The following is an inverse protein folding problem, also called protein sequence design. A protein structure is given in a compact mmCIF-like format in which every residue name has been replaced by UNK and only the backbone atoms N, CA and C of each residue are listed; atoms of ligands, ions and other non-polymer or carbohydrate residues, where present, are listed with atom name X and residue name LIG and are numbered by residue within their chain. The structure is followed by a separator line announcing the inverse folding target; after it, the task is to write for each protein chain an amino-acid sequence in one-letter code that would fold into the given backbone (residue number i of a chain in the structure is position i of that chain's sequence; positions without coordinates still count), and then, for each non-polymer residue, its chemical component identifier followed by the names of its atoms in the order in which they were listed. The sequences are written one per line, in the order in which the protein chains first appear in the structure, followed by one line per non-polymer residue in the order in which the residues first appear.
data_IF_361728646183
#
_entry.id   IF_361728646183
#
_cell.length_a   1.000
_cell.length_b   1.000
_cell.length_c   1.000
_cell.angle_alpha   90.00
_cell.angle_beta   90.00
_cell.angle_gamma   90.00
#
_symmetry.space_group_name_H-M   'P 1'
#
loop_
_entity.id
_entity.type
_entity.pdbx_description
1 polymer ?
#
# COMPACT_ATOMS: atom_id res chain seq x y z
N UNK A 1 -33.63 -1.84 8.50
CA UNK A 1 -32.40 -2.70 7.60
C UNK A 1 -30.86 -1.53 8.45
N UNK A 2 -30.30 -1.88 8.97
CA UNK A 2 -29.04 -1.15 9.71
C UNK A 2 -28.09 -1.22 8.95
N UNK A 3 -26.72 0.03 8.37
CA UNK A 3 -25.82 -0.31 7.97
C UNK A 3 -24.66 -0.34 8.95
N UNK A 4 -23.76 -1.09 9.55
CA UNK A 4 -22.78 -1.45 10.36
C UNK A 4 -21.64 -1.15 9.49
N UNK A 5 -20.48 -0.43 10.31
CA UNK A 5 -19.19 -0.11 9.33
C UNK A 5 -18.52 -1.75 9.04
N UNK A 6 -18.03 -1.86 7.97
CA UNK A 6 -17.15 -2.79 8.13
C UNK A 6 -15.86 -3.04 7.02
N UNK A 7 -14.90 -2.94 7.53
CA UNK A 7 -13.73 -2.54 6.74
C UNK A 7 -13.11 -3.93 5.73
N UNK A 8 -12.96 -3.19 5.01
CA UNK A 8 -12.39 -3.62 3.46
C UNK A 8 -11.50 -5.14 3.74
N UNK A 9 -10.50 -5.36 4.87
CA UNK A 9 -10.00 -6.22 5.18
C UNK A 9 -11.09 -7.07 5.99
N UNK A 10 -12.23 -6.55 6.73
CA UNK A 10 -13.06 -7.65 7.50
C UNK A 10 -14.07 -8.05 5.64
N UNK A 11 -13.67 -7.53 4.48
CA UNK A 11 -15.09 -7.57 3.51
C UNK A 11 -14.02 -8.42 2.78
N UNK A 12 -12.68 -9.28 2.81
CA UNK A 12 -11.91 -9.93 2.66
C UNK A 12 -11.37 -9.39 1.17
N UNK A 13 -11.13 -8.00 1.22
CA UNK A 13 -10.02 -6.96 0.46
C UNK A 13 -8.64 -7.61 0.53
N UNK A 14 -7.85 -8.17 -0.53
CA UNK A 14 -6.51 -8.54 -0.37
C UNK A 14 -5.82 -7.48 -1.36
N UNK A 15 -4.65 -6.48 -1.23
CA UNK A 15 -4.06 -6.06 -2.47
C UNK A 15 -2.71 -6.77 -2.08
N UNK A 16 -2.53 -6.96 -3.75
CA UNK A 16 -1.24 -7.87 -3.61
C UNK A 16 -0.20 -6.72 -4.73
N UNK A 17 0.75 -6.20 -4.01
CA UNK A 17 1.87 -5.06 -4.60
C UNK A 17 3.36 -6.02 -5.14
N UNK A 18 3.73 -5.24 -6.17
CA UNK A 18 4.87 -5.66 -6.66
C UNK A 18 4.57 -6.73 -7.81
N UNK A 19 3.36 -6.91 -8.30
CA UNK A 19 3.35 -7.63 -9.71
C UNK A 19 1.66 -6.88 -10.11
N UNK A 20 1.43 -6.97 -11.79
CA UNK A 20 0.50 -6.12 -12.52
C UNK A 20 -0.92 -6.84 -11.77
N UNK A 21 -1.69 -6.23 -12.02
CA UNK A 21 -2.65 -6.25 -11.61
C UNK A 21 -3.56 -7.88 -12.38
N UNK A 22 -4.19 -8.82 -11.46
CA UNK A 22 -4.60 -9.91 -11.92
C UNK A 22 -3.61 -11.18 -11.88
N UNK A 23 -2.45 -10.60 -12.17
CA UNK A 23 -1.05 -11.36 -11.76
C UNK A 23 -1.38 -12.40 -10.10
N UNK A 24 -0.84 -13.67 -10.30
CA UNK A 24 -0.58 -14.19 -8.79
C UNK A 24 0.84 -13.94 -8.20
N UNK A 25 0.74 -13.84 -6.83
CA UNK A 25 2.24 -13.82 -7.17
C UNK A 25 2.87 -15.46 -6.04
N UNK A 26 3.69 -15.71 -6.61
CA UNK A 26 4.33 -16.77 -5.69
C UNK A 26 4.63 -17.42 -4.63
N UNK A 27 4.91 -15.49 -4.10
CA UNK A 27 5.80 -15.35 -2.73
C UNK A 27 5.17 -14.18 -2.22
N UNK A 28 3.69 -14.18 -2.13
CA UNK A 28 3.10 -13.36 -1.14
C UNK A 28 4.34 -12.59 0.23
N UNK A 29 4.46 -11.72 0.66
CA UNK A 29 4.94 -11.47 1.81
C UNK A 29 3.51 -10.45 2.47
N UNK A 30 3.30 -10.42 3.91
CA UNK A 30 2.51 -10.19 4.70
C UNK A 30 2.90 -8.80 4.90
N UNK A 31 2.78 -7.63 4.66
CA UNK A 31 2.94 -6.27 4.91
C UNK A 31 2.86 -6.40 6.83
N UNK A 32 1.57 -5.81 7.46
CA UNK A 32 1.07 -5.67 8.40
C UNK A 32 0.39 -6.19 8.42
N UNK A 33 -0.43 -7.03 9.40
CA UNK A 33 -1.80 -7.41 9.60
C UNK A 33 -2.74 -6.21 9.93
N UNK A 34 -2.25 -5.13 10.74
CA UNK A 34 -3.32 -3.92 10.70
C UNK A 34 -3.06 -2.76 9.70
N UNK A 35 -3.19 -3.13 8.52
CA UNK A 35 -2.68 -1.96 7.53
C UNK A 35 -3.83 -1.45 7.44
N UNK A 36 -3.20 0.28 7.64
CA UNK A 36 -4.24 1.32 7.48
C UNK A 36 -4.18 2.16 5.92
N UNK A 37 -4.93 2.31 5.27
CA UNK A 37 -4.77 3.45 4.16
C UNK A 37 -5.53 4.84 4.42
N UNK A 38 -5.36 5.82 4.31
CA UNK A 38 -5.39 6.97 4.13
C UNK A 38 -5.95 7.28 3.02
N UNK A 39 -7.12 7.60 2.36
CA UNK A 39 -7.75 8.02 1.17
C UNK A 39 -8.49 9.41 1.41
N UNK A 40 -8.92 9.83 0.75
CA UNK A 40 -9.41 11.63 0.43
C UNK A 40 -11.08 10.79 0.52
N UNK A 41 -11.76 9.33 0.66
CA UNK A 41 -12.79 9.24 0.84
C UNK A 41 -12.86 8.44 2.28
N UNK A 42 -11.84 8.60 3.35
CA UNK A 42 -12.08 8.23 4.61
C UNK A 42 -10.47 6.77 5.12
N UNK A 43 -10.45 6.75 6.22
CA UNK A 43 -9.52 5.86 7.09
C UNK A 43 -10.40 3.95 6.34
N UNK A 44 -9.53 3.34 5.39
CA UNK A 44 -9.91 1.95 5.52
C UNK A 44 -8.73 0.68 5.93
N UNK A 45 -9.04 0.18 6.56
CA UNK A 45 -8.15 -0.98 7.09
C UNK A 45 -8.37 -1.79 5.85
N UNK A 46 -7.26 -2.50 5.79
CA UNK A 46 -6.74 -3.25 3.80
C UNK A 46 -5.80 -4.71 4.51
N UNK A 47 -5.86 -5.75 4.29
CA UNK A 47 -5.04 -6.29 4.42
C UNK A 47 -4.31 -6.21 2.74
N UNK A 48 -2.26 -6.07 3.07
CA UNK A 48 -1.53 -6.21 1.95
C UNK A 48 -0.54 -7.02 1.97
N UNK A 49 -0.24 -7.21 0.86
CA UNK A 49 1.23 -8.24 0.56
C UNK A 49 1.53 -7.60 -0.45
N UNK A 50 3.25 -7.43 -0.06
CA UNK A 50 4.08 -7.35 -0.76
C UNK A 50 4.72 -8.71 -2.07
N UNK A 51 5.40 -8.11 -2.68
CA UNK A 51 6.05 -8.99 -3.53
C UNK A 51 7.43 -9.87 -2.90
N UNK A 52 7.86 -10.86 -2.49
CA UNK A 52 9.02 -11.57 -2.67
C UNK A 52 9.56 -13.01 -3.37
N UNK A 53 8.73 -12.74 -4.28
CA UNK A 53 9.42 -13.39 -5.51
C UNK A 53 11.07 -13.04 -5.81
N UNK A 54 11.31 -14.15 -6.61
CA UNK A 54 13.10 -14.38 -7.30
C UNK A 54 13.19 -12.38 -8.19
N UNK A 55 12.18 -12.28 -8.69
CA UNK A 55 12.13 -10.79 -9.78
C UNK A 55 12.00 -10.09 -8.84
N UNK A 56 11.89 -9.45 -7.23
CA UNK A 56 11.73 -8.46 -6.09
C UNK A 56 12.81 -7.93 -6.50
N UNK A 57 13.92 -7.87 -6.95
CA UNK A 57 15.32 -7.13 -7.79
C UNK A 57 14.08 -5.95 -8.77
N UNK A 58 13.29 -6.24 -9.68
CA UNK A 58 12.57 -5.71 -10.32
C UNK A 58 11.38 -4.65 -9.61
N UNK A 59 10.67 -4.83 -8.42
CA UNK A 59 9.59 -4.92 -7.70
C UNK A 59 10.36 -3.57 -6.68
N UNK A 60 11.44 -4.11 -5.95
CA UNK A 60 12.33 -3.65 -5.14
C UNK A 60 11.32 -4.07 -3.11
N UNK A 61 11.95 -3.60 -2.23
CA UNK A 61 11.57 -4.29 -1.06
C UNK A 61 10.60 -2.84 -0.69
N UNK A 62 9.23 -3.61 -0.01
CA UNK A 62 7.85 -3.52 0.23
C UNK A 62 7.77 -1.73 0.16
N UNK A 63 8.63 -1.14 0.77
CA UNK A 63 8.10 0.66 0.88
C UNK A 63 8.26 1.37 -0.28
N UNK A 64 8.98 0.45 -1.65
CA UNK A 64 8.98 0.84 -2.60
C UNK A 64 7.99 0.36 -3.94
N UNK A 65 7.53 -0.81 -3.30
CA UNK A 65 6.35 -1.64 -3.90
C UNK A 65 5.31 -0.87 -3.54
N UNK A 66 5.34 -0.26 -2.44
CA UNK A 66 3.93 0.95 -1.73
C UNK A 66 4.12 2.56 -2.85
N UNK A 67 5.42 2.76 -2.66
CA UNK A 67 5.20 3.81 -3.63
C UNK A 67 5.12 4.13 -4.96
N UNK A 68 5.56 2.78 -5.91
CA UNK A 68 4.88 2.36 -7.42
C UNK A 68 3.51 1.91 -7.02
N UNK A 69 2.84 1.81 -5.96
CA UNK A 69 1.01 1.62 -5.88
C UNK A 69 0.62 2.72 -5.97
N UNK A 70 1.04 4.40 -5.24
CA UNK A 70 1.12 5.38 -5.32
C UNK A 70 0.36 5.28 -3.43
N UNK A 71 0.84 4.43 -2.83
CA UNK A 71 1.02 4.37 -1.34
C UNK A 71 2.02 4.87 -0.74
N UNK A 72 2.39 5.89 -0.36
CA UNK A 72 3.14 6.66 0.53
C UNK A 72 3.30 6.12 1.80
N UNK A 73 4.75 5.26 2.86
CA UNK A 73 4.42 5.47 3.95
C UNK A 73 4.01 6.68 4.86
N UNK A 74 3.44 6.23 5.79
CA UNK A 74 3.74 7.45 6.69
C UNK A 74 4.89 7.56 7.20
N UNK A 75 5.62 6.86 7.55
CA UNK A 75 6.71 6.22 8.38
C UNK A 75 7.51 5.43 7.86
N UNK A 76 8.67 5.13 7.82
CA UNK A 76 9.74 4.90 6.94
C UNK A 76 10.12 2.92 7.47
N UNK A 77 9.68 2.83 8.81
CA UNK A 77 9.69 1.47 9.54
C UNK A 77 8.68 0.48 9.57
N UNK A 78 8.31 -0.31 8.61
CA UNK A 78 7.31 -1.46 8.75
C UNK A 78 6.19 -0.24 8.33
N UNK A 79 5.53 0.23 7.24
CA UNK A 79 4.59 1.42 7.57
C UNK A 79 3.34 0.51 8.12
N UNK A 80 2.56 0.57 8.88
CA UNK A 80 1.21 0.27 9.43
C UNK A 80 0.41 1.61 8.61
N UNK A 81 0.79 2.70 8.68
CA UNK A 81 -0.17 3.55 7.44
C UNK A 81 0.35 3.98 6.44
N UNK A 82 -0.38 3.85 5.59
CA UNK A 82 0.23 4.87 4.17
C UNK A 82 -1.16 5.45 3.47
N UNK A 83 -0.70 6.61 3.11
CA UNK A 83 -1.24 7.82 2.23
C UNK A 83 -1.79 7.43 0.54
N UNK A 84 -2.85 7.52 0.31
CA UNK A 84 -2.81 7.34 -1.13
C UNK A 84 -2.83 8.49 -1.88
N UNK A 85 -1.62 8.97 -2.42
CA UNK A 85 -1.58 10.56 -2.94
C UNK A 85 -2.04 10.49 -4.28
N UNK A 86 -3.08 11.48 -5.09
CA UNK A 86 -3.45 11.61 -6.32
C UNK A 86 -2.52 12.64 -6.94
N UNK A 87 -2.76 12.70 -8.06
CA UNK A 87 -1.39 13.54 -9.48
C UNK A 87 -0.88 14.83 -8.60
N UNK A 88 -1.62 15.49 -8.18
CA UNK A 88 -1.01 16.93 -7.79
C UNK A 88 -0.38 16.73 -6.34
N UNK A 89 -0.67 16.00 -5.54
CA UNK A 89 0.30 15.84 -4.35
C UNK A 89 1.59 14.86 -4.50
N UNK A 90 1.48 14.13 -5.40
CA UNK A 90 3.11 13.59 -5.68
C UNK A 90 3.61 14.32 -6.20
N UNK A 91 3.59 15.48 -7.02
CA UNK A 91 4.77 16.41 -7.58
C UNK A 91 5.17 16.91 -6.01
N UNK A 92 4.10 17.86 -5.38
CA UNK A 92 4.91 18.26 -4.04
C UNK A 92 5.56 17.28 -3.19
N UNK A 93 5.28 16.19 -2.70
CA UNK A 93 5.72 15.41 -1.98
C UNK A 93 7.37 14.67 -2.72
N UNK A 94 7.17 14.70 -4.11
CA UNK A 94 8.75 14.68 -5.07
C UNK A 94 9.53 15.32 -4.72
N UNK A 95 9.22 17.04 -4.52
CA UNK A 95 10.01 18.50 -4.17
C UNK A 95 10.29 18.45 -2.62
N UNK A 96 9.46 17.81 -1.52
CA UNK A 96 9.74 17.41 -0.54
C UNK A 96 11.08 16.72 0.07
N UNK A 97 11.19 15.33 -0.67
CA UNK A 97 12.04 14.46 -0.49
C UNK A 97 13.39 14.98 -1.09
N UNK A 98 13.42 15.53 -2.72
CA UNK A 98 14.53 16.01 -3.38
C UNK A 98 15.09 17.03 -2.17
N UNK A 99 15.03 17.71 -1.18
CA UNK A 99 15.28 18.67 -0.11
C UNK A 99 15.79 18.25 0.68
N UNK A 100 15.93 16.63 1.59
CA UNK A 100 16.58 16.45 2.77
C UNK A 100 17.61 15.08 2.08
#
# INVERSE_FOLDING_TARGET
THFHDSSLKSLGLRVQLGHRPGEKCASPLQLHPDFVVLHSNGIHEVAVNGCDCKDRFIAGPPEIQLMHAGWFPATDVKPLISRVLEHAEIASFYQFNART
#
